data_IF_163526344214
#
_entry.id   IF_163526344214
#
_cell.length_a   1.000
_cell.length_b   1.000
_cell.length_c   1.000
_cell.angle_alpha   90.00
_cell.angle_beta   90.00
_cell.angle_gamma   90.00
#
_symmetry.space_group_name_H-M   'P 1'
#
loop_
_entity.id
_entity.type
_entity.pdbx_description
1 polymer ?
#
# COMPACT_ATOMS: atom_id res chain seq x y z
N UNK A 1 26.73 -37.64 -12.27
CA UNK A 1 26.19 -38.89 -12.54
C UNK A 1 24.51 -38.31 -12.68
N UNK A 2 24.28 -38.20 -14.07
CA UNK A 2 22.97 -37.86 -14.87
C UNK A 2 22.16 -38.08 -14.03
N UNK A 3 20.83 -37.86 -13.60
CA UNK A 3 19.47 -37.99 -13.36
C UNK A 3 18.75 -38.11 -14.73
N UNK A 4 18.53 -38.86 -15.38
CA UNK A 4 17.63 -39.66 -16.49
C UNK A 4 16.17 -39.59 -16.19
N UNK A 5 15.33 -38.77 -16.76
CA UNK A 5 13.74 -38.88 -16.94
C UNK A 5 13.17 -40.52 -16.18
N UNK A 6 12.07 -39.74 -15.54
CA UNK A 6 10.44 -39.99 -15.71
C UNK A 6 9.78 -39.75 -14.54
N UNK A 7 9.46 -38.16 -15.01
CA UNK A 7 8.39 -37.94 -14.06
C UNK A 7 7.54 -37.13 -14.98
N UNK A 8 6.33 -37.40 -15.54
CA UNK A 8 5.14 -36.51 -15.56
C UNK A 8 4.25 -36.18 -14.54
N UNK A 9 5.48 -35.13 -13.93
CA UNK A 9 5.32 -34.51 -12.69
C UNK A 9 4.61 -33.62 -12.95
N UNK A 10 3.45 -33.78 -12.25
CA UNK A 10 2.40 -32.19 -11.43
C UNK A 10 3.52 -31.06 -11.84
N UNK A 11 2.92 -30.23 -12.65
CA UNK A 11 3.58 -28.57 -12.65
C UNK A 11 3.79 -28.19 -11.53
N UNK A 12 5.37 -27.68 -11.35
CA UNK A 12 5.15 -26.65 -10.10
C UNK A 12 6.34 -25.06 -10.32
N UNK A 13 5.92 -24.33 -9.39
CA UNK A 13 6.90 -23.16 -9.72
C UNK A 13 8.16 -23.60 -8.55
N UNK A 14 9.31 -22.92 -9.28
CA UNK A 14 10.40 -22.59 -7.94
C UNK A 14 10.70 -21.67 -7.99
N UNK A 15 11.09 -21.24 -6.86
CA UNK A 15 10.89 -19.34 -6.56
C UNK A 15 12.80 -19.24 -6.15
N UNK A 16 13.90 -18.97 -6.50
CA UNK A 16 15.45 -18.62 -6.45
C UNK A 16 15.40 -17.72 -5.91
N UNK A 17 15.64 -17.31 -4.36
CA UNK A 17 15.65 -15.86 -3.73
C UNK A 17 17.12 -15.37 -4.39
N UNK A 18 17.19 -13.96 -4.35
CA UNK A 18 18.58 -13.64 -4.02
C UNK A 18 19.60 -14.24 -3.30
N UNK A 19 20.88 -14.16 -3.07
CA UNK A 19 22.15 -14.17 -1.68
C UNK A 19 22.08 -13.27 -0.77
N UNK A 20 21.45 -12.18 -1.20
CA UNK A 20 21.16 -11.54 0.17
C UNK A 20 20.02 -11.74 0.82
N UNK A 21 18.80 -12.34 0.58
CA UNK A 21 17.91 -12.63 1.47
C UNK A 21 18.57 -14.03 2.16
N UNK A 22 19.25 -14.61 2.07
CA UNK A 22 19.90 -15.83 2.91
C UNK A 22 18.74 -16.84 2.82
N UNK A 23 17.76 -17.24 2.20
CA UNK A 23 16.69 -18.06 2.00
C UNK A 23 17.16 -18.92 0.99
N UNK A 24 16.76 -20.21 1.63
CA UNK A 24 16.74 -21.33 0.11
C UNK A 24 15.80 -21.38 -0.93
N UNK A 25 15.87 -22.18 -2.10
CA UNK A 25 14.96 -22.15 -2.51
C UNK A 25 13.74 -22.72 -1.95
N UNK A 26 12.75 -22.26 -3.15
CA UNK A 26 10.93 -23.01 -2.54
C UNK A 26 10.49 -23.17 -4.02
N UNK A 27 9.82 -24.78 -3.20
CA UNK A 27 9.03 -25.19 -4.53
C UNK A 27 7.83 -25.24 -4.10
N UNK A 28 6.35 -24.68 -5.37
CA UNK A 28 5.25 -24.77 -4.81
C UNK A 28 4.62 -25.94 -6.44
N UNK A 29 4.43 -26.60 -5.53
CA UNK A 29 3.33 -28.11 -6.59
C UNK A 29 1.77 -27.39 -6.82
N UNK A 30 1.68 -27.20 -8.35
CA UNK A 30 0.79 -27.17 -8.86
C UNK A 30 -0.49 -28.34 -8.66
N UNK A 31 -0.65 -29.43 -7.91
CA UNK A 31 -1.38 -30.69 -7.51
C UNK A 31 -3.03 -30.36 -7.09
N UNK A 32 -2.99 -29.07 -7.01
CA UNK A 32 -4.32 -28.22 -6.36
C UNK A 32 -4.61 -29.29 -4.93
N UNK A 33 -3.58 -29.31 -4.57
CA UNK A 33 -3.78 -29.89 -2.65
C UNK A 33 -3.58 -28.50 -2.88
N UNK A 34 -4.61 -27.20 -1.63
CA UNK A 34 -4.31 -26.41 -1.18
C UNK A 34 -3.33 -26.62 -0.23
N UNK A 35 -2.06 -26.57 -0.69
CA UNK A 35 -1.06 -25.41 0.12
C UNK A 35 -1.71 -24.38 0.54
N UNK A 36 -2.23 -24.17 2.20
CA UNK A 36 -2.94 -22.93 1.97
C UNK A 36 -2.60 -22.01 1.55
N UNK A 37 -3.19 -20.69 0.91
CA UNK A 37 -3.13 -19.54 0.33
C UNK A 37 -2.39 -18.80 1.30
N UNK A 38 -1.26 -19.18 2.33
CA UNK A 38 -0.97 -18.55 2.99
C UNK A 38 0.49 -18.60 2.86
N UNK A 39 1.11 -19.30 1.89
CA UNK A 39 2.40 -19.55 1.53
C UNK A 39 2.82 -18.51 0.17
N UNK A 40 2.37 -17.92 -0.21
CA UNK A 40 2.84 -16.77 -1.38
C UNK A 40 1.93 -15.40 -1.23
N UNK A 41 0.62 -15.46 -0.25
CA UNK A 41 -0.20 -14.52 0.34
C UNK A 41 -0.12 -14.82 1.50
N UNK A 42 0.58 -14.00 2.95
CA UNK A 42 -0.19 -14.76 4.14
C UNK A 42 -1.56 -14.71 3.95
N UNK A 43 -2.64 -15.75 4.36
CA UNK A 43 -3.73 -15.45 4.61
C UNK A 43 -3.58 -14.41 6.05
N UNK A 44 -3.85 -13.54 6.09
CA UNK A 44 -3.13 -12.77 6.96
C UNK A 44 -4.12 -11.03 6.59
N UNK A 45 -4.78 -11.17 5.66
CA UNK A 45 -5.83 -10.65 5.48
C UNK A 45 -7.28 -10.50 6.64
N UNK A 46 -6.90 -12.16 7.50
CA UNK A 46 -7.44 -12.19 8.72
C UNK A 46 -7.02 -11.88 10.03
N UNK A 47 -5.15 -12.62 9.90
CA UNK A 47 -4.44 -12.91 11.25
C UNK A 47 -3.16 -12.35 11.26
N UNK A 48 -2.90 -11.29 10.27
CA UNK A 48 -1.50 -10.56 10.68
C UNK A 48 -1.19 -9.83 11.54
N UNK A 49 -0.16 -9.16 11.96
CA UNK A 49 0.04 -8.26 12.53
C UNK A 49 -0.85 -7.20 12.22
N UNK A 50 -1.68 -6.21 12.88
CA UNK A 50 -2.42 -5.48 13.00
C UNK A 50 -1.33 -4.30 12.77
N UNK A 51 -1.77 -3.54 12.24
CA UNK A 51 -0.83 -1.96 11.85
C UNK A 51 -0.72 -1.50 13.28
N UNK A 52 0.20 -0.26 13.18
CA UNK A 52 0.58 0.32 14.94
C UNK A 52 -0.85 1.14 15.12
N UNK A 53 -2.16 0.44 14.68
CA UNK A 53 -2.91 0.83 15.82
C UNK A 53 -2.96 -0.31 16.93
N UNK A 54 -2.67 -0.48 18.42
CA UNK A 54 -3.45 -1.41 19.18
C UNK A 54 -4.13 -2.41 18.46
N UNK A 55 -3.25 -3.95 18.51
CA UNK A 55 -4.86 -4.75 18.22
C UNK A 55 -5.39 -5.35 18.94
N UNK A 56 -5.78 -4.58 20.14
CA UNK A 56 -7.26 -4.44 20.69
C UNK A 56 -8.23 -3.13 20.27
N UNK A 57 -7.56 -2.03 19.26
CA UNK A 57 -8.44 -0.85 18.82
C UNK A 57 -7.92 -0.54 17.37
N UNK A 58 -8.26 -1.34 16.65
CA UNK A 58 -8.44 -0.92 15.47
C UNK A 58 -8.98 0.23 14.60
N UNK A 59 -9.68 0.82 15.55
CA UNK A 59 -10.66 1.75 15.45
C UNK A 59 -9.82 3.20 15.79
N UNK A 60 -8.95 3.05 16.53
CA UNK A 60 -8.11 4.52 16.87
C UNK A 60 -7.58 5.22 16.03
N UNK A 61 -7.74 6.54 16.06
CA UNK A 61 -8.12 7.44 16.88
C UNK A 61 -9.98 7.80 17.27
N UNK A 62 -10.51 6.87 16.71
CA UNK A 62 -11.69 6.88 17.23
C UNK A 62 -12.18 6.39 18.39
N UNK A 63 -13.13 6.80 19.01
CA UNK A 63 -13.04 6.63 20.44
C UNK A 63 -13.59 5.03 20.83
N UNK A 64 -15.25 4.82 19.58
CA UNK A 64 -15.40 3.49 19.65
C UNK A 64 -15.41 3.01 18.02
N UNK A 65 -15.33 1.82 17.85
CA UNK A 65 -15.47 0.99 16.49
C UNK A 65 -17.09 1.86 15.94
N UNK A 66 -17.89 2.39 16.31
CA UNK A 66 -19.29 2.57 16.00
C UNK A 66 -19.32 4.10 15.32
N UNK A 67 -17.99 5.12 16.48
CA UNK A 67 -17.76 6.53 15.98
C UNK A 67 -16.80 6.23 14.31
N UNK A 68 -15.83 4.96 14.46
CA UNK A 68 -14.87 4.87 13.28
C UNK A 68 -16.46 4.62 11.89
N UNK A 69 -17.37 3.65 12.56
CA UNK A 69 -17.61 3.21 10.67
C UNK A 69 -19.00 4.32 10.58
N UNK A 70 -19.16 4.91 11.63
CA UNK A 70 -20.22 6.19 11.22
C UNK A 70 -19.66 7.08 10.79
N UNK A 71 -18.16 7.80 11.25
CA UNK A 71 -17.71 8.81 10.27
C UNK A 71 -16.78 8.18 8.59
N UNK A 72 -16.51 6.78 8.69
CA UNK A 72 -16.48 6.83 6.89
C UNK A 72 -17.43 6.25 6.72
N UNK A 73 -18.88 6.11 7.12
CA UNK A 73 -20.06 6.76 6.20
C UNK A 73 -20.19 7.70 5.94
N UNK A 74 -19.78 8.99 7.01
CA UNK A 74 -20.45 10.07 6.34
C UNK A 74 -19.18 10.92 5.16
N UNK A 75 -18.09 10.71 5.35
CA UNK A 75 -16.79 10.77 4.53
C UNK A 75 -16.85 10.46 3.19
N UNK A 76 -17.89 9.25 2.89
CA UNK A 76 -17.59 8.96 1.60
C UNK A 76 -19.04 8.76 0.95
N UNK A 77 -20.14 9.41 2.09
CA UNK A 77 -21.39 10.07 0.86
C UNK A 77 -20.96 11.65 1.24
N UNK A 78 -19.73 12.73 1.56
CA UNK A 78 -19.49 13.79 1.68
C UNK A 78 -20.25 14.79 1.92
N UNK A 79 -20.82 14.18 3.45
CA UNK A 79 -22.03 14.83 4.16
C UNK A 79 -21.41 16.28 4.42
N UNK A 80 -22.62 16.98 4.23
CA UNK A 80 -21.92 18.29 5.59
C UNK A 80 -22.32 18.06 6.64
N UNK A 81 -21.57 19.40 6.75
CA UNK A 81 -22.06 19.84 8.82
C UNK A 81 -23.25 19.53 9.28
N UNK A 82 -24.18 20.14 8.08
CA UNK A 82 -25.70 20.25 8.63
C UNK A 82 -26.47 18.63 8.88
N UNK A 83 -26.20 17.85 7.72
CA UNK A 83 -26.37 16.62 7.42
C UNK A 83 -26.17 15.65 8.55
N UNK A 84 -24.48 15.73 9.01
CA UNK A 84 -23.53 15.13 9.85
C UNK A 84 -24.78 15.14 11.36
N UNK A 85 -24.98 16.63 11.64
CA UNK A 85 -26.12 16.96 12.64
C UNK A 85 -27.04 16.29 13.09
N UNK A 86 -27.72 16.45 11.98
CA UNK A 86 -29.27 16.09 11.97
C UNK A 86 -29.22 14.63 12.09
N UNK A 87 -28.39 13.55 11.37
CA UNK A 87 -28.18 12.03 11.44
C UNK A 87 -27.94 12.07 13.33
N UNK A 88 -27.20 12.69 13.67
CA UNK A 88 -26.82 12.22 14.81
C UNK A 88 -27.93 12.70 15.83
N UNK A 89 -28.40 13.91 15.96
CA UNK A 89 -30.24 13.88 16.11
C UNK A 89 -30.65 13.14 16.48
N UNK A 90 -30.79 12.06 15.30
CA UNK A 90 -31.97 11.43 14.87
C UNK A 90 -31.76 10.06 16.00
N UNK A 91 -30.46 9.39 15.58
CA UNK A 91 -29.95 8.60 16.22
C UNK A 91 -29.98 9.01 17.33
N UNK A 92 -29.73 9.93 18.42
CA UNK A 92 -29.64 9.97 20.02
C UNK A 92 -30.51 10.37 20.20
N UNK A 93 -31.84 10.92 19.58
CA UNK A 93 -33.35 11.10 20.06
C UNK A 93 -33.84 9.70 19.88
N UNK A 94 -34.62 9.79 18.66
CA UNK A 94 -36.17 8.63 18.06
C UNK A 94 -35.50 7.01 17.93
N UNK A 95 -34.75 6.72 17.36
CA UNK A 95 -34.23 6.11 16.53
C UNK A 95 -33.45 4.95 17.63
N UNK A 96 -32.86 5.27 19.09
CA UNK A 96 -32.02 4.65 19.99
C UNK A 96 -32.80 4.06 21.21
N UNK A 97 -33.76 3.81 21.30
CA UNK A 97 -34.30 3.05 22.98
C UNK A 97 -33.25 2.37 23.54
N UNK A 98 -32.63 3.17 24.77
CA UNK A 98 -31.70 3.15 25.62
C UNK A 98 -30.55 3.72 25.27
N UNK A 99 -30.13 4.97 24.22
CA UNK A 99 -29.04 5.65 23.84
C UNK A 99 -28.31 5.13 22.72
N UNK A 100 -27.37 5.95 22.23
CA UNK A 100 -26.76 5.75 21.16
C UNK A 100 -25.01 5.06 21.66
N UNK A 101 -24.20 4.42 20.66
CA UNK A 101 -23.13 3.64 21.14
C UNK A 101 -21.86 4.96 20.78
N UNK A 102 -22.54 5.72 19.74
CA UNK A 102 -22.47 6.56 19.02
C UNK A 102 -21.74 8.11 20.29
N UNK A 103 -20.17 8.19 20.37
CA UNK A 103 -19.90 9.30 21.43
C UNK A 103 -19.88 10.41 20.97
N UNK A 104 -20.22 11.00 19.11
CA UNK A 104 -19.93 12.47 18.55
C UNK A 104 -21.19 13.21 19.15
N UNK A 105 -21.45 13.83 19.06
CA UNK A 105 -22.60 14.85 19.37
C UNK A 105 -22.63 15.97 18.21
N UNK A 106 -21.82 16.35 17.27
CA UNK A 106 -22.09 17.19 16.25
C UNK A 106 -20.93 16.78 15.31
N UNK A 107 -20.89 17.60 14.23
CA UNK A 107 -19.85 17.23 13.64
C UNK A 107 -18.94 17.80 13.49
N UNK A 108 -18.45 18.89 14.95
CA UNK A 108 -17.14 19.33 15.40
C UNK A 108 -16.64 18.24 15.62
N UNK A 109 -17.16 17.40 16.68
CA UNK A 109 -16.84 16.05 16.97
C UNK A 109 -15.85 14.95 15.99
N UNK A 110 -16.72 14.85 14.88
CA UNK A 110 -16.44 14.22 13.72
C UNK A 110 -15.16 14.53 13.51
N UNK A 111 -15.33 16.15 12.99
CA UNK A 111 -13.63 16.67 12.60
C UNK A 111 -12.80 16.61 13.62
N UNK A 112 -12.73 16.41 14.71
CA UNK A 112 -11.85 16.45 15.19
C UNK A 112 -11.40 14.85 15.50
N UNK A 113 -11.97 14.14 15.46
CA UNK A 113 -11.38 12.48 15.30
C UNK A 113 -10.73 12.88 13.74
N UNK A 114 -11.23 12.99 12.82
CA UNK A 114 -10.69 12.80 11.58
C UNK A 114 -8.92 13.48 11.55
N UNK A 115 -9.23 14.74 12.30
CA UNK A 115 -7.92 15.44 12.35
C UNK A 115 -6.91 15.00 13.41
N UNK A 116 -7.34 13.80 13.87
CA UNK A 116 -6.59 13.20 15.13
C UNK A 116 -5.72 12.06 14.18
N UNK A 117 -7.26 11.42 12.92
CA UNK A 117 -6.82 10.17 12.08
C UNK A 117 -5.63 10.46 10.94
N UNK A 118 -5.93 11.79 10.92
CA UNK A 118 -5.38 12.70 9.45
C UNK A 118 -3.24 12.18 10.11
N UNK A 119 -2.61 12.13 11.54
CA UNK A 119 -1.50 12.31 11.95
C UNK A 119 -1.49 11.18 12.16
N UNK A 120 -1.72 9.92 11.87
CA UNK A 120 -1.51 8.66 11.11
C UNK A 120 -1.08 8.34 9.82
N UNK A 121 -1.12 9.14 8.84
CA UNK A 121 -0.72 9.52 7.21
C UNK A 121 -0.04 10.54 6.94
N UNK A 122 0.60 10.42 6.02
CA UNK A 122 1.67 11.06 5.65
C UNK A 122 0.86 12.19 5.07
N UNK A 123 0.88 13.71 5.40
CA UNK A 123 -0.17 14.53 4.93
C UNK A 123 0.48 15.22 3.61
N UNK A 124 -0.40 15.99 3.20
CA UNK A 124 0.21 16.76 1.90
C UNK A 124 0.91 18.15 2.80
N UNK A 125 1.87 18.48 1.93
CA UNK A 125 2.69 19.63 1.79
C UNK A 125 2.60 20.17 0.75
N UNK A 126 2.74 21.95 1.00
CA UNK A 126 3.45 22.68 -0.79
C UNK A 126 5.16 22.46 -0.58
N UNK A 127 5.47 22.08 -2.03
CA UNK A 127 6.48 22.28 -2.99
C UNK A 127 6.60 23.49 -4.22
N UNK A 128 7.51 23.72 -3.91
CA UNK A 128 7.92 24.66 -5.40
C UNK A 128 9.41 24.21 -6.07
N UNK A 129 9.53 24.11 -7.37
CA UNK A 129 10.31 23.94 -7.73
C UNK A 129 10.54 25.21 -8.95
N UNK A 130 11.64 25.94 -9.07
CA UNK A 130 11.94 26.98 -10.04
C UNK A 130 12.97 26.20 -11.71
N UNK A 131 12.79 26.19 -12.21
CA UNK A 131 12.93 25.73 -13.70
C UNK A 131 13.48 27.05 -14.59
N UNK A 132 14.31 26.88 -15.35
CA UNK A 132 14.95 28.03 -16.34
C UNK A 132 14.33 27.56 -17.36
N UNK A 133 12.85 28.26 -17.94
CA UNK A 133 12.34 27.63 -19.15
C UNK A 133 12.61 29.07 -19.90
N UNK A 134 13.05 28.83 -21.27
CA UNK A 134 13.25 29.75 -22.30
C UNK A 134 13.64 31.19 -21.78
N UNK A 135 15.06 30.61 -21.04
CA UNK A 135 15.65 31.82 -20.27
C UNK A 135 14.77 32.85 -19.04
N UNK A 136 13.74 32.03 -18.84
CA UNK A 136 12.92 32.65 -17.73
C UNK A 136 12.76 32.21 -16.51
N UNK A 137 13.48 32.04 -15.12
CA UNK A 137 12.73 31.25 -14.27
C UNK A 137 11.51 31.25 -13.97
N UNK A 138 10.96 29.84 -14.07
CA UNK A 138 9.50 29.60 -14.11
C UNK A 138 9.15 28.94 -12.54
N UNK A 139 8.73 29.17 -11.59
CA UNK A 139 8.20 28.50 -10.68
C UNK A 139 6.71 27.98 -10.63
N UNK A 140 7.05 26.33 -10.03
CA UNK A 140 6.05 25.77 -10.11
C UNK A 140 5.51 25.40 -9.17
N UNK A 141 4.37 25.89 -8.20
CA UNK A 141 3.80 25.24 -6.98
C UNK A 141 2.92 23.94 -6.85
N UNK A 142 3.10 23.51 -5.76
CA UNK A 142 1.90 21.99 -6.39
C UNK A 142 2.32 21.09 -4.43
N UNK A 143 1.26 20.28 -4.36
CA UNK A 143 0.54 19.81 -3.56
C UNK A 143 1.18 18.56 -3.44
N UNK A 144 2.41 17.78 -2.41
CA UNK A 144 2.77 16.72 -2.51
C UNK A 144 2.81 15.89 -0.90
N UNK A 145 2.65 14.55 -1.19
CA UNK A 145 3.49 13.90 -0.03
C UNK A 145 4.71 13.35 0.23
N UNK A 146 5.69 13.55 1.43
CA UNK A 146 6.61 13.46 0.95
C UNK A 146 7.09 12.11 1.17
N UNK A 147 7.92 11.59 -0.20
CA UNK A 147 7.91 9.91 -0.42
C UNK A 147 8.69 9.49 0.18
N UNK A 148 9.72 9.65 0.78
CA UNK A 148 10.71 9.32 1.84
C UNK A 148 10.16 9.24 3.39
N UNK A 149 8.91 10.00 3.58
CA UNK A 149 8.78 9.84 5.05
C UNK A 149 7.21 9.22 5.18
N UNK A 150 6.90 8.77 3.25
CA UNK A 150 5.78 7.56 3.21
C UNK A 150 5.98 6.21 3.11
N UNK A 151 7.40 6.27 2.33
CA UNK A 151 8.60 4.78 2.32
C UNK A 151 8.84 4.87 4.03
N UNK A 152 9.48 5.39 4.27
CA UNK A 152 9.20 4.89 6.00
C UNK A 152 7.78 4.61 6.85
N UNK A 153 6.93 4.86 6.36
CA UNK A 153 5.76 4.60 6.97
C UNK A 153 4.95 3.11 6.51
N UNK A 154 5.55 2.66 5.52
CA UNK A 154 5.52 1.34 4.64
C UNK A 154 6.12 0.39 5.70
N UNK A 155 7.95 1.28 5.62
CA UNK A 155 8.68 0.00 6.20
C UNK A 155 9.01 -0.62 7.55
N UNK A 156 8.35 0.49 8.65
CA UNK A 156 8.01 0.50 9.60
C UNK A 156 6.91 0.00 10.38
N UNK A 157 5.57 -0.36 9.42
CA UNK A 157 4.39 -0.65 9.51
C UNK A 157 5.01 -2.24 9.98
N UNK A 158 5.10 -3.36 10.68
CA UNK A 158 4.81 -4.46 11.35
C UNK A 158 4.30 -5.41 10.67
N UNK A 159 2.88 -4.70 10.21
CA UNK A 159 2.08 -5.52 9.07
C UNK A 159 2.33 -5.91 7.71
N UNK A 160 2.90 -4.61 7.58
CA UNK A 160 3.42 -4.44 6.11
C UNK A 160 5.42 -5.21 5.89
N UNK A 161 5.78 -5.08 6.85
CA UNK A 161 7.10 -5.72 7.33
C UNK A 161 6.91 -7.04 6.96
N UNK A 162 6.34 -7.46 7.69
CA UNK A 162 6.05 -9.16 7.73
C UNK A 162 5.37 -10.04 5.95
N UNK A 163 4.67 -9.08 5.41
CA UNK A 163 4.67 -9.94 3.88
C UNK A 163 5.15 -8.83 2.95
N UNK A 164 6.40 -8.22 2.91
CA UNK A 164 6.87 -7.09 1.78
C UNK A 164 8.19 -8.44 1.51
N UNK A 165 8.33 -7.84 -0.10
CA UNK A 165 9.62 -9.09 -0.99
C UNK A 165 10.29 -7.55 -0.65
N UNK A 166 11.36 -7.91 0.41
CA UNK A 166 12.43 -7.35 0.67
C UNK A 166 13.48 -7.84 -0.13
N UNK A 167 13.71 -8.45 -0.84
CA UNK A 167 14.89 -9.09 -1.46
C UNK A 167 14.15 -9.51 -3.02
N UNK A 168 14.78 -9.24 -4.36
CA UNK A 168 14.78 -9.80 -5.38
C UNK A 168 14.51 -11.45 -5.72
N UNK A 169 13.69 -11.91 -6.07
CA UNK A 169 13.60 -13.34 -6.61
C UNK A 169 13.40 -13.86 -7.81
N UNK A 170 13.71 -15.12 -8.16
CA UNK A 170 13.43 -15.92 -9.61
C UNK A 170 12.43 -16.83 -9.64
N UNK A 171 11.33 -16.44 -10.02
CA UNK A 171 10.12 -17.57 -9.83
C UNK A 171 10.40 -18.43 -11.42
N UNK A 172 9.73 -19.73 -11.65
CA UNK A 172 10.38 -20.56 -12.91
C UNK A 172 8.94 -21.06 -12.64
N UNK A 173 8.60 -21.66 -13.85
CA UNK A 173 7.27 -22.45 -13.82
C UNK A 173 8.02 -23.99 -14.55
N UNK A 174 7.80 -24.77 -13.95
CA UNK A 174 8.50 -25.92 -14.04
C UNK A 174 7.17 -27.19 -14.88
N UNK A 175 7.64 -27.84 -15.85
CA UNK A 175 6.95 -29.05 -16.66
C UNK A 175 7.27 -29.51 -17.24
N UNK A 176 7.24 -31.18 -17.00
CA UNK A 176 7.94 -31.89 -18.55
C UNK A 176 9.40 -32.13 -18.59
N UNK A 177 10.15 -31.88 -17.26
CA UNK A 177 11.34 -31.32 -17.69
C UNK A 177 11.92 -29.85 -17.98
N UNK A 178 11.05 -29.23 -18.78
CA UNK A 178 11.31 -28.05 -18.84
C UNK A 178 11.31 -27.03 -17.95
N UNK A 179 11.73 -25.85 -17.95
CA UNK A 179 11.60 -24.54 -17.05
C UNK A 179 11.57 -23.03 -17.88
N UNK A 180 10.83 -22.69 -17.39
CA UNK A 180 10.40 -21.21 -17.88
C UNK A 180 10.43 -20.02 -16.90
N UNK A 181 10.83 -19.16 -17.32
CA UNK A 181 11.20 -18.10 -16.55
C UNK A 181 9.39 -17.33 -15.88
N UNK A 182 9.24 -16.94 -15.15
CA UNK A 182 8.02 -16.32 -14.92
C UNK A 182 7.98 -14.93 -14.35
N UNK A 183 7.46 -13.70 -14.98
CA UNK A 183 7.55 -12.76 -14.59
C UNK A 183 5.80 -12.07 -13.91
N UNK A 184 5.60 -12.41 -12.61
CA UNK A 184 4.52 -12.44 -11.69
C UNK A 184 4.60 -10.77 -10.65
N UNK A 185 5.63 -10.55 -10.14
CA UNK A 185 6.15 -9.54 -9.57
C UNK A 185 7.16 -8.70 -9.92
N UNK A 186 7.29 -7.28 -9.63
CA UNK A 186 8.60 -5.85 -9.56
C UNK A 186 9.79 -6.80 -9.17
N UNK A 187 9.77 -7.64 -8.22
CA UNK A 187 10.96 -7.67 -7.78
C UNK A 187 11.57 -8.81 -8.26
N UNK A 188 10.76 -9.90 -9.08
CA UNK A 188 10.84 -10.55 -9.73
C UNK A 188 11.33 -10.45 -11.29
N UNK A 189 11.83 -9.13 -11.20
CA UNK A 189 12.42 -8.50 -12.74
C UNK A 189 13.87 -8.73 -12.85
N UNK A 190 14.69 -9.40 -13.77
CA UNK A 190 16.07 -9.09 -13.63
C UNK A 190 16.83 -7.99 -12.94
N UNK A 191 16.41 -6.84 -13.85
CA UNK A 191 16.68 -5.98 -13.37
C UNK A 191 16.32 -5.53 -11.87
N UNK A 192 16.03 -6.03 -11.15
CA UNK A 192 15.58 -5.98 -9.51
C UNK A 192 17.03 -6.84 -9.28
N UNK A 193 16.99 -7.85 -9.54
CA UNK A 193 17.97 -9.06 -9.33
C UNK A 193 19.54 -8.29 -9.48
N UNK A 194 19.64 -7.83 -10.90
CA UNK A 194 21.24 -7.06 -10.81
C UNK A 194 21.28 -5.76 -9.89
N UNK A 195 20.34 -4.80 -9.67
CA UNK A 195 20.22 -3.98 -8.53
C UNK A 195 20.76 -4.52 -7.42
N UNK A 196 19.90 -5.31 -7.13
CA UNK A 196 20.36 -6.30 -6.04
C UNK A 196 22.04 -6.84 -5.85
N UNK A 197 22.30 -7.39 -6.82
CA UNK A 197 23.94 -7.49 -6.97
C UNK A 197 24.95 -6.28 -6.59
N UNK A 198 24.33 -5.22 -7.51
CA UNK A 198 25.33 -3.98 -7.24
C UNK A 198 25.40 -3.00 -5.60
N UNK A 199 24.48 -3.62 -5.09
CA UNK A 199 23.97 -3.11 -3.38
C UNK A 199 25.21 -3.70 -2.93
N UNK A 200 25.68 -3.02 -1.36
CA UNK A 200 27.26 -3.33 -0.75
C UNK A 200 26.58 -4.57 -0.21
N UNK A 201 27.39 -5.15 -0.02
CA UNK A 201 27.45 -6.77 1.18
C UNK A 201 26.90 -5.89 2.42
N UNK A 202 25.87 -7.02 2.43
CA UNK A 202 25.36 -6.83 4.51
C UNK A 202 25.76 -7.17 5.43
N UNK A 203 26.82 -5.78 5.12
CA UNK A 203 27.91 -5.71 6.66
C UNK A 203 28.18 -4.33 6.91
N UNK A 204 27.87 -3.64 8.38
CA UNK A 204 27.13 -4.47 9.04
C UNK A 204 25.47 -4.55 9.22
N UNK A 205 25.33 -3.82 8.16
CA UNK A 205 23.43 -3.45 7.93
C UNK A 205 22.80 -4.09 6.82
N UNK A 206 21.99 -4.87 6.66
CA UNK A 206 21.57 -4.91 5.43
C UNK A 206 21.19 -4.34 4.50
N UNK A 207 20.86 -4.51 3.49
CA UNK A 207 20.53 -3.11 2.29
C UNK A 207 19.42 -3.96 1.16
N UNK A 208 18.76 -3.45 0.81
CA UNK A 208 17.05 -3.95 0.67
C UNK A 208 17.50 -2.08 -0.97
N UNK A 209 16.92 -2.76 -2.24
CA UNK A 209 15.94 -2.16 -3.63
C UNK A 209 14.83 -1.72 -3.21
N UNK A 210 14.02 -0.51 -2.94
CA UNK A 210 12.67 -0.34 -2.39
C UNK A 210 12.47 0.40 -4.06
N UNK A 211 11.97 -0.30 -4.59
CA UNK A 211 11.53 0.18 -5.90
C UNK A 211 9.74 1.31 -5.25
N UNK A 212 9.54 2.60 -6.63
CA UNK A 212 8.89 3.24 -6.68
C UNK A 212 7.73 2.89 -8.15
N UNK A 213 6.70 2.40 -8.12
CA UNK A 213 5.90 2.47 -9.25
C UNK A 213 5.18 3.74 -9.21
N UNK A 214 5.76 5.28 -10.15
CA UNK A 214 4.92 6.23 -10.08
C UNK A 214 4.49 6.81 -11.59
N UNK A 215 3.38 7.14 -11.55
CA UNK A 215 2.92 7.07 -12.80
C UNK A 215 1.62 8.42 -12.95
N UNK A 216 1.81 9.69 -13.90
CA UNK A 216 0.30 10.64 -13.94
C UNK A 216 -0.92 10.14 -14.79
N UNK A 217 -1.82 10.25 -13.83
CA UNK A 217 -2.95 9.69 -14.55
C UNK A 217 -3.56 11.94 -15.55
N UNK A 218 -3.87 11.44 -16.91
CA UNK A 218 -4.69 12.82 -17.19
C UNK A 218 -5.61 13.22 -16.90
N UNK A 219 -6.18 12.19 -15.89
CA UNK A 219 -7.48 12.65 -15.22
C UNK A 219 -7.76 13.65 -15.00
N UNK A 220 -8.74 14.73 -15.06
CA UNK A 220 -9.09 16.22 -14.54
C UNK A 220 -9.68 15.23 -13.00
N UNK A 221 -8.98 15.99 -11.82
CA UNK A 221 -9.35 15.88 -10.02
C UNK A 221 -11.31 15.92 -10.36
N UNK A 222 -11.05 18.09 -10.58
CA UNK A 222 -12.29 18.14 -10.71
C UNK A 222 -13.12 18.37 -11.67
N UNK A 223 -14.13 18.94 -11.89
CA UNK A 223 -14.25 20.21 -13.00
C UNK A 223 -13.69 21.66 -12.89
N UNK A 224 -13.41 21.83 -11.37
CA UNK A 224 -13.35 23.32 -11.39
C UNK A 224 -11.66 23.15 -11.01
N UNK A 225 -10.92 22.15 -10.41
CA UNK A 225 -9.78 22.30 -10.64
C UNK A 225 -8.67 20.92 -11.11
N UNK A 226 -8.50 22.03 -12.37
CA UNK A 226 -7.64 21.06 -13.25
C UNK A 226 -6.09 20.62 -12.60
N UNK A 227 -5.90 19.84 -11.72
CA UNK A 227 -4.82 19.53 -11.78
C UNK A 227 -4.56 17.61 -12.02
N UNK A 228 -3.47 17.30 -12.36
CA UNK A 228 -3.16 15.68 -12.68
C UNK A 228 -2.72 15.05 -11.44
N UNK A 229 -3.45 14.01 -10.98
CA UNK A 229 -2.93 13.24 -9.66
C UNK A 229 -1.41 12.48 -10.43
N UNK A 230 -0.60 12.50 -9.27
CA UNK A 230 0.63 11.19 -9.61
C UNK A 230 0.26 10.65 -8.29
N UNK A 231 0.15 8.89 -8.83
CA UNK A 231 -0.06 8.31 -8.45
C UNK A 231 1.28 7.21 -7.79
N UNK A 232 1.59 6.81 -6.57
CA UNK A 232 2.88 6.37 -6.01
C UNK A 232 2.32 4.87 -5.76
N UNK A 233 3.24 3.63 -5.89
CA UNK A 233 3.41 2.37 -5.55
C UNK A 233 4.10 1.92 -4.76
N UNK A 234 4.37 1.01 -3.61
CA UNK A 234 5.43 0.31 -3.00
C UNK A 234 5.81 -0.89 -3.83
N UNK A 235 6.74 -1.34 -4.80
CA UNK A 235 6.66 -2.71 -5.62
C UNK A 235 7.41 -3.65 -5.26
N UNK A 236 7.82 -3.52 -3.49
CA UNK A 236 8.67 -4.30 -2.89
C UNK A 236 7.16 -5.24 -2.01
N UNK A 237 5.93 -4.35 -1.84
CA UNK A 237 4.80 -5.00 -1.36
C UNK A 237 4.23 -6.51 -2.49
N UNK A 238 3.76 -7.07 -1.99
CA UNK A 238 2.76 -8.08 -2.82
C UNK A 238 1.86 -7.21 -3.82
N UNK A 239 1.06 -8.09 -4.74
CA UNK A 239 0.85 -7.21 -5.83
C UNK A 239 -0.94 -7.09 -5.38
N UNK A 240 -1.39 -8.16 -4.57
CA UNK A 240 -2.50 -7.84 -4.13
C UNK A 240 -2.67 -6.74 -2.91
N UNK A 241 -1.62 -6.44 -2.22
CA UNK A 241 -1.53 -5.33 -1.20
C UNK A 241 -1.55 -3.78 -2.27
N UNK A 242 -0.34 -3.49 -2.93
CA UNK A 242 0.07 -2.47 -3.70
C UNK A 242 -1.08 -2.04 -4.11
N UNK A 243 -1.23 -2.83 -5.13
CA UNK A 243 -2.63 -2.50 -6.04
C UNK A 243 -4.53 -2.19 -5.23
N UNK A 244 -4.40 -2.55 -4.17
CA UNK A 244 -5.46 -2.66 -3.25
C UNK A 244 -5.74 -0.93 -2.77
N UNK A 245 -6.97 -1.00 -2.03
CA UNK A 245 -7.27 0.60 -1.49
C UNK A 245 -7.23 0.37 0.21
N UNK A 246 -6.01 -0.28 0.50
CA UNK A 246 -5.63 -0.70 2.08
C UNK A 246 -4.08 0.42 2.58
N UNK A 247 -4.14 0.03 3.56
CA UNK A 247 -1.91 0.47 3.92
C UNK A 247 -1.19 0.48 3.48
N UNK A 248 -1.10 -0.41 2.84
CA UNK A 248 -0.34 -0.19 1.68
C UNK A 248 -0.11 -0.17 0.23
N UNK A 249 -1.54 0.11 -0.15
CA UNK A 249 -2.13 0.45 -1.66
C UNK A 249 -1.34 1.68 -2.12
N UNK A 250 -1.85 2.33 -2.91
CA UNK A 250 -1.66 3.48 -3.80
C UNK A 250 -2.02 5.11 -3.17
N UNK A 251 -0.96 5.72 -3.35
CA UNK A 251 -1.14 6.75 -3.04
C UNK A 251 -1.29 7.59 -3.68
N UNK A 252 -2.14 8.86 -3.50
CA UNK A 252 -1.39 10.30 -4.41
C UNK A 252 -0.73 10.68 -3.82
N UNK A 253 0.43 11.21 -4.58
CA UNK A 253 1.81 11.41 -4.09
C UNK A 253 1.80 12.87 -4.72
N UNK A 254 1.52 13.63 -5.71
CA UNK A 254 1.17 14.76 -6.43
C UNK A 254 -0.16 15.16 -6.90
N UNK A 255 -0.09 16.61 -6.31
CA UNK A 255 -1.07 16.95 -7.20
C UNK A 255 -0.72 17.93 -8.03
N UNK A 256 -0.55 17.62 -9.45
CA UNK A 256 0.44 18.58 -10.39
C UNK A 256 -0.51 19.40 -10.92
N UNK A 257 0.01 20.83 -11.01
CA UNK A 257 -0.97 22.07 -11.68
C UNK A 257 -0.91 21.79 -13.03
N UNK A 258 -1.81 21.90 -13.52
CA UNK A 258 -2.13 22.09 -15.22
C UNK A 258 -1.57 23.14 -15.27
N UNK A 259 -0.34 23.77 -15.89
CA UNK A 259 -0.17 24.80 -16.59
C UNK A 259 -1.05 25.18 -17.72
N UNK A 260 -1.83 26.62 -17.22
CA UNK A 260 -2.44 27.51 -18.40
C UNK A 260 -1.63 27.81 -19.24
N UNK A 261 -0.68 26.98 -20.14
CA UNK A 261 -0.26 27.64 -21.72
C UNK A 261 -1.39 27.90 -22.40
#
# INVERSE_FOLDING_TARGET
MSVTSDQSGIPYFRIVYHPHSRQSEKIVPLDGAQSSLLDGVPAVLGSGPRPLLSASRPWAPFRSYADFTFAEIMVNRRASGHEIDQELHLIDSQWSKGGSALSFRSHRDLKLALEAAKKLVVPFQSGSITENWNGRPMTFSFEYRDPWAWILSLVKDPALAAVSNWHAFRKFYCSDGNEERWYDHPKSATRCWDIEDSLPAPDPYPHVFLGLHVWSDKGLMTKTVKKHPVLARATWLPVEIFSASGNGGGILLILMPISGL
#
